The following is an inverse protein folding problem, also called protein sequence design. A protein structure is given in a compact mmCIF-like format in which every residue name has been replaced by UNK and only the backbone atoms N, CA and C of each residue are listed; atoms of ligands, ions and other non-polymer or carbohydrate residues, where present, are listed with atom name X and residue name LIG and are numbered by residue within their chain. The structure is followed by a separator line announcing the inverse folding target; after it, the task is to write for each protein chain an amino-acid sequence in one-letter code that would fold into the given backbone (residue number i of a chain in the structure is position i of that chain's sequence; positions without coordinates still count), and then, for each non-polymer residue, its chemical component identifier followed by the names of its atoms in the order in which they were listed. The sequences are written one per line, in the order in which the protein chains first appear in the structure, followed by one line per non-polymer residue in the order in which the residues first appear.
data_IF_220169994643
#
_entry.id   IF_220169994643
#
_cell.length_a   1.000
_cell.length_b   1.000
_cell.length_c   1.000
_cell.angle_alpha   90.00
_cell.angle_beta   90.00
_cell.angle_gamma   90.00
#
_symmetry.space_group_name_H-M   'P 1'
#
loop_
_entity.id
_entity.type
_entity.pdbx_description
1 polymer ?
#
# COMPACT_ATOMS: atom_id res chain seq x y z
N UNK A 1 0.59 -5.27 -27.99
CA UNK A 1 1.61 -4.16 -28.02
C UNK A 1 1.40 -3.69 -26.92
N UNK A 2 2.58 -3.09 -26.21
CA UNK A 2 2.79 -2.19 -24.92
C UNK A 2 2.05 -0.90 -25.19
N UNK A 3 1.76 -0.81 -23.92
CA UNK A 3 1.12 0.58 -24.09
C UNK A 3 2.06 2.02 -24.32
N UNK A 4 3.58 1.42 -23.79
CA UNK A 4 4.75 2.80 -24.56
C UNK A 4 4.69 2.63 -26.00
N UNK A 5 4.59 0.98 -26.48
CA UNK A 5 5.03 1.14 -27.99
C UNK A 5 3.53 2.15 -28.95
N UNK A 6 2.27 1.56 -28.19
CA UNK A 6 1.03 2.40 -28.38
C UNK A 6 1.14 3.98 -28.84
N UNK A 7 1.78 4.26 -27.49
CA UNK A 7 1.95 5.97 -27.16
C UNK A 7 3.15 6.21 -27.74
N UNK A 8 4.65 6.03 -28.60
CA UNK A 8 4.72 6.64 -28.80
C UNK A 8 5.18 6.76 -30.20
N UNK A 9 5.23 8.21 -30.96
CA UNK A 9 5.29 8.71 -32.18
C UNK A 9 6.39 8.97 -32.59
N UNK A 10 7.02 8.16 -33.20
CA UNK A 10 8.74 8.70 -33.64
C UNK A 10 9.32 8.25 -32.79
N UNK A 11 9.21 7.35 -31.91
CA UNK A 11 9.98 7.23 -30.44
C UNK A 11 9.81 8.09 -29.15
N UNK A 12 8.78 9.07 -29.51
CA UNK A 12 8.90 10.35 -28.28
C UNK A 12 7.19 10.04 -27.43
N UNK A 13 7.59 9.11 -26.50
CA UNK A 13 6.47 8.65 -25.82
C UNK A 13 5.39 9.86 -25.01
N UNK A 14 3.98 9.98 -25.12
CA UNK A 14 3.05 10.82 -25.33
C UNK A 14 2.17 10.31 -23.41
N UNK A 15 3.12 10.83 -22.74
CA UNK A 15 2.15 10.36 -21.00
C UNK A 15 0.49 10.83 -20.77
N UNK A 16 0.36 12.33 -21.96
CA UNK A 16 -1.04 12.80 -21.45
C UNK A 16 -1.84 12.00 -22.71
N UNK A 17 -1.20 11.41 -23.54
CA UNK A 17 -2.13 10.82 -24.68
C UNK A 17 -2.56 9.47 -24.42
N UNK A 18 -1.64 8.90 -23.74
CA UNK A 18 -1.88 7.60 -23.27
C UNK A 18 -3.43 8.11 -22.06
N UNK A 19 -3.01 8.30 -21.27
CA UNK A 19 -4.17 8.57 -20.00
C UNK A 19 -5.54 9.37 -20.70
N UNK A 20 -5.07 10.46 -21.76
CA UNK A 20 -6.70 10.22 -22.30
C UNK A 20 -7.32 9.66 -23.01
N UNK A 21 -6.31 8.74 -23.36
CA UNK A 21 -7.05 7.62 -24.34
C UNK A 21 -7.69 6.31 -23.51
N UNK A 22 -7.47 6.14 -21.81
CA UNK A 22 -7.94 5.56 -20.96
C UNK A 22 -9.18 6.38 -20.10
N UNK A 23 -9.19 7.56 -20.80
CA UNK A 23 -10.52 8.28 -20.45
C UNK A 23 -10.34 8.41 -19.20
N UNK A 24 -9.05 9.01 -18.52
CA UNK A 24 -9.27 9.90 -17.32
C UNK A 24 -9.53 11.30 -17.56
N UNK A 25 -9.73 11.61 -16.41
CA UNK A 25 -10.43 13.23 -16.42
C UNK A 25 -9.37 14.32 -16.99
N UNK A 26 -9.18 15.41 -16.86
CA UNK A 26 -8.29 16.34 -17.55
C UNK A 26 -7.79 16.80 -16.40
N UNK A 27 -8.28 17.17 -15.24
CA UNK A 27 -7.71 17.29 -13.95
C UNK A 27 -6.87 16.47 -13.71
N UNK A 28 -7.52 15.59 -13.62
CA UNK A 28 -6.52 14.22 -12.67
C UNK A 28 -4.74 14.10 -13.93
N UNK A 29 -5.23 14.39 -14.86
CA UNK A 29 -3.70 13.80 -15.94
C UNK A 29 -2.75 15.34 -15.70
N UNK A 30 -3.58 16.55 -15.42
CA UNK A 30 -2.29 17.57 -15.24
C UNK A 30 -2.12 17.41 -13.62
N UNK A 31 -2.38 17.10 -12.85
CA UNK A 31 -2.04 16.47 -11.50
C UNK A 31 -1.12 15.59 -11.73
N UNK A 32 -1.20 14.64 -12.43
CA UNK A 32 -0.45 13.15 -12.73
C UNK A 32 0.57 13.56 -13.13
N UNK A 33 0.85 14.70 -14.44
CA UNK A 33 1.97 15.26 -15.10
C UNK A 33 2.89 15.80 -14.38
N UNK A 34 1.85 17.17 -13.38
CA UNK A 34 3.00 17.57 -12.59
C UNK A 34 3.65 16.98 -11.44
N UNK A 35 2.85 15.96 -10.76
CA UNK A 35 3.77 14.98 -9.92
C UNK A 35 4.88 14.05 -10.46
N UNK A 36 4.81 13.59 -11.92
CA UNK A 36 5.16 12.45 -12.24
C UNK A 36 6.83 13.58 -12.45
N UNK A 37 7.14 14.46 -12.43
CA UNK A 37 8.58 15.25 -12.02
C UNK A 37 9.22 15.05 -10.81
N UNK A 38 8.10 15.10 -9.74
CA UNK A 38 9.07 14.73 -7.78
C UNK A 38 8.59 13.49 -7.36
N UNK A 39 7.28 12.62 -7.80
CA UNK A 39 7.10 11.48 -7.15
C UNK A 39 7.80 10.51 -7.47
N UNK A 40 8.61 9.89 -6.72
CA UNK A 40 9.32 8.94 -7.54
C UNK A 40 8.31 7.56 -7.05
N UNK A 41 7.40 7.28 -6.31
CA UNK A 41 5.83 6.27 -6.62
C UNK A 41 5.29 6.63 -8.08
N UNK A 42 4.95 7.92 -8.02
CA UNK A 42 4.35 8.35 -9.47
C UNK A 42 5.51 7.83 -10.76
N UNK A 43 6.68 7.92 -10.71
CA UNK A 43 7.29 7.60 -12.13
C UNK A 43 7.29 6.11 -11.83
N UNK A 44 7.59 5.38 -11.07
CA UNK A 44 7.30 3.74 -10.84
C UNK A 44 6.48 3.24 -11.40
N UNK A 45 5.05 3.81 -11.04
CA UNK A 45 3.83 3.49 -11.43
C UNK A 45 3.42 3.58 -12.61
N UNK A 46 4.15 4.88 -13.41
CA UNK A 46 4.09 5.10 -15.24
C UNK A 46 4.94 3.90 -15.65
N UNK A 47 6.16 3.80 -15.18
CA UNK A 47 7.20 2.72 -15.95
C UNK A 47 6.46 1.61 -16.23
N UNK A 48 5.70 1.23 -15.22
CA UNK A 48 5.09 -0.27 -15.14
C UNK A 48 3.64 0.09 -16.17
N UNK A 49 2.57 1.07 -16.21
CA UNK A 49 1.47 0.95 -17.45
C UNK A 49 2.33 1.07 -18.58
N UNK A 50 3.50 1.56 -18.70
CA UNK A 50 4.03 1.99 -20.20
C UNK A 50 4.72 0.37 -20.28
N UNK A 51 4.87 -0.41 -19.62
CA UNK A 51 5.24 -1.87 -19.91
C UNK A 51 3.90 -2.96 -20.01
N UNK A 52 3.17 -2.66 -19.87
CA UNK A 52 2.21 -3.51 -19.56
C UNK A 52 0.99 -3.20 -21.50
N UNK A 53 0.87 -4.76 -20.97
CA UNK A 53 -0.09 -5.17 -22.43
C UNK A 53 -1.36 -4.36 -23.15
N UNK A 54 -1.87 -3.84 -24.13
CA UNK A 54 -3.33 -3.45 -24.13
C UNK A 54 -4.20 -4.82 -23.37
N UNK A 55 -3.80 -5.66 -23.16
CA UNK A 55 -4.68 -6.92 -23.58
C UNK A 55 -4.56 -7.18 -21.51
N UNK A 56 -3.64 -6.59 -20.88
CA UNK A 56 -3.65 -6.62 -19.22
C UNK A 56 -4.47 -5.98 -18.21
N UNK A 57 -4.92 -6.78 -17.09
CA UNK A 57 -6.04 -5.63 -16.59
C UNK A 57 -5.52 -4.56 -16.10
N UNK A 58 -5.35 -3.32 -16.89
CA UNK A 58 -5.05 -2.45 -15.85
C UNK A 58 -5.55 -2.56 -14.60
N UNK A 59 -6.14 -2.83 -14.10
CA UNK A 59 -7.17 -2.47 -12.82
C UNK A 59 -6.34 -2.90 -11.76
N UNK A 60 -5.57 -4.58 -12.13
CA UNK A 60 -5.06 -4.82 -11.46
C UNK A 60 -3.04 -3.93 -10.80
N UNK A 61 -3.35 -3.66 -12.24
CA UNK A 61 -1.71 -2.45 -12.19
C UNK A 61 -2.03 -0.83 -10.81
N UNK A 62 -3.37 -0.72 -11.36
CA UNK A 62 -4.16 0.37 -10.28
C UNK A 62 -4.27 0.02 -8.77
N UNK A 63 -4.37 -1.37 -8.44
CA UNK A 63 -4.68 -1.91 -7.16
C UNK A 63 -3.33 -1.68 -6.98
N UNK A 64 -2.09 -2.70 -7.58
CA UNK A 64 -1.21 -2.54 -6.83
C UNK A 64 -0.22 -1.22 -6.32
N UNK A 65 -0.61 -0.10 -7.38
CA UNK A 65 -0.11 1.03 -6.87
C UNK A 65 -0.63 1.87 -5.60
N UNK A 66 -2.39 1.39 -5.55
CA UNK A 66 -3.09 2.07 -4.58
C UNK A 66 -2.67 1.09 -3.25
N UNK A 67 -2.07 -0.05 -3.38
CA UNK A 67 -1.50 -0.77 -2.07
C UNK A 67 -0.13 -0.26 -1.76
N UNK A 68 0.83 0.03 -3.06
CA UNK A 68 2.40 0.51 -2.47
C UNK A 68 2.21 1.84 -2.10
N UNK A 69 0.96 2.88 -2.19
CA UNK A 69 0.92 4.30 -2.30
C UNK A 69 0.69 4.05 -0.50
N UNK A 70 -0.46 2.96 0.01
CA UNK A 70 -0.65 2.55 0.79
C UNK A 70 0.26 1.93 1.89
N UNK A 71 1.12 1.01 1.67
CA UNK A 71 2.02 0.37 1.95
C UNK A 71 3.55 1.23 2.47
N UNK A 72 3.38 2.38 1.96
CA UNK A 72 4.30 3.61 2.31
C UNK A 72 3.37 4.28 3.48
N UNK A 73 2.42 4.42 3.80
CA UNK A 73 1.99 4.86 4.94
C UNK A 73 2.31 3.56 6.45
N UNK A 74 3.14 4.05 7.08
CA UNK A 74 3.37 2.75 8.23
C UNK A 74 1.75 2.20 8.69
N UNK A 75 1.34 0.98 8.01
CA UNK A 75 0.68 -0.09 8.80
C UNK A 75 1.07 -0.12 9.77
N UNK A 76 0.97 0.51 10.95
CA UNK A 76 1.31 0.52 12.09
C UNK A 76 -0.21 0.29 12.74
N UNK A 77 -0.54 -0.94 13.01
CA UNK A 77 -1.99 -0.86 13.24
C UNK A 77 -1.78 -1.04 14.84
N UNK A 78 -2.47 0.41 15.99
CA UNK A 78 -2.50 -0.13 17.44
C UNK A 78 -2.73 -1.05 17.92
N UNK A 79 -2.94 -1.53 19.33
CA UNK A 79 -3.40 -2.62 20.02
C UNK A 79 -4.76 -3.21 19.52
N UNK A 80 -5.68 -1.86 19.28
CA UNK A 80 -7.26 -2.02 19.19
C UNK A 80 -7.72 -2.52 17.36
N UNK A 81 -6.71 -2.15 17.04
CA UNK A 81 -6.87 -2.47 15.56
C UNK A 81 -6.24 -4.07 15.50
N UNK A 82 -5.57 -4.19 15.86
CA UNK A 82 -4.69 -5.48 16.25
C UNK A 82 -5.88 -6.54 16.26
N UNK A 83 -6.21 -6.50 17.65
CA UNK A 83 -7.05 -7.18 18.18
C UNK A 83 -8.78 -7.43 17.26
N UNK A 84 -9.07 -6.70 16.52
CA UNK A 84 -9.95 -6.86 15.08
C UNK A 84 -9.58 -7.51 14.21
N UNK A 85 -8.28 -7.22 13.89
CA UNK A 85 -7.66 -8.56 12.76
C UNK A 85 -7.61 -9.51 13.04
N UNK A 86 -6.79 -9.94 14.22
CA UNK A 86 -6.23 -11.18 14.83
C UNK A 86 -7.55 -11.84 15.66
N UNK A 87 -8.93 -11.16 15.62
CA UNK A 87 -9.33 -12.21 16.98
C UNK A 87 -9.07 -12.31 18.43
N UNK A 88 -8.00 -11.56 18.67
CA UNK A 88 -7.15 -11.89 19.88
C UNK A 88 -7.99 -10.90 20.41
N UNK A 89 -7.96 -11.16 22.34
CA UNK A 89 -8.16 -9.75 23.03
C UNK A 89 -6.74 -9.24 23.26
N UNK A 90 -7.18 -7.71 23.31
CA UNK A 90 -6.03 -6.75 23.63
C UNK A 90 -4.84 -7.00 24.37
N UNK A 91 -5.80 -7.73 25.65
CA UNK A 91 -4.92 -8.65 26.81
C UNK A 91 -3.97 -9.58 26.34
N UNK A 92 -4.00 -10.60 25.41
CA UNK A 92 -3.69 -11.84 24.87
C UNK A 92 -2.35 -10.91 24.22
N UNK A 93 -2.59 -9.71 23.64
CA UNK A 93 -1.74 -9.11 22.34
C UNK A 93 -0.98 -8.55 23.54
N UNK A 94 -1.21 -8.08 24.44
CA UNK A 94 0.01 -7.37 25.77
C UNK A 94 0.78 -8.85 26.18
N UNK A 95 -0.02 -9.94 26.47
CA UNK A 95 1.15 -11.24 27.28
C UNK A 95 1.67 -11.43 25.56
N UNK A 96 1.24 -11.78 24.63
CA UNK A 96 2.50 -12.15 23.58
C UNK A 96 3.41 -11.54 23.46
N UNK A 97 3.04 -9.82 23.56
CA UNK A 97 3.92 -8.91 23.40
C UNK A 97 5.04 -8.65 24.33
N UNK A 98 4.79 -9.03 25.57
CA UNK A 98 5.68 -8.70 26.85
C UNK A 98 6.38 -10.35 26.95
N UNK A 99 5.86 -11.29 26.20
CA UNK A 99 6.62 -12.38 25.76
C UNK A 99 7.75 -12.38 24.82
N UNK A 100 8.09 -11.57 24.26
CA UNK A 100 8.11 -11.13 22.96
C UNK A 100 8.12 -11.91 21.66
N UNK A 101 6.98 -12.61 21.72
CA UNK A 101 6.69 -13.43 20.80
C UNK A 101 5.74 -12.92 19.62
N UNK A 102 6.03 -11.35 19.95
CA UNK A 102 5.49 -10.99 18.21
C UNK A 102 6.07 -9.53 18.30
N UNK A 103 6.38 -9.15 17.00
CA UNK A 103 7.70 -7.72 17.29
C UNK A 103 6.77 -6.78 17.27
N UNK A 104 7.32 -5.34 17.51
CA UNK A 104 6.22 -4.19 17.69
C UNK A 104 7.35 -2.84 18.04
N UNK A 105 7.00 -2.02 17.05
CA UNK A 105 7.84 -0.86 17.54
C UNK A 105 7.00 0.16 18.53
N UNK A 106 8.12 0.45 19.63
CA UNK A 106 7.58 1.54 21.15
C UNK A 106 8.01 2.95 20.98
N UNK A 107 7.33 3.20 20.12
CA UNK A 107 7.41 5.02 20.27
C UNK A 107 7.34 5.65 21.58
N UNK A 108 8.40 6.07 21.98
CA UNK A 108 8.66 6.94 23.24
C UNK A 108 8.73 8.55 23.05
N UNK A 109 8.00 9.43 24.06
CA UNK A 109 8.32 10.79 24.28
C UNK A 109 9.58 10.71 24.63
N UNK A 110 10.58 12.11 24.38
CA UNK A 110 11.81 12.24 24.69
C UNK A 110 11.59 12.30 26.41
N UNK A 111 12.50 11.81 26.98
CA UNK A 111 12.80 11.25 28.44
C UNK A 111 11.84 10.42 29.22
N UNK A 112 11.25 9.62 28.29
CA UNK A 112 10.75 7.85 29.53
C UNK A 112 9.69 8.14 29.88
N UNK A 113 9.24 9.43 30.26
CA UNK A 113 7.84 10.08 30.71
C UNK A 113 6.88 10.14 29.82
N UNK A 114 6.33 9.25 29.25
CA UNK A 114 4.94 9.75 28.15
C UNK A 114 4.05 8.31 27.72
N UNK A 115 2.96 8.57 26.99
CA UNK A 115 2.62 7.49 27.16
C UNK A 115 3.32 6.78 25.72
N UNK A 116 3.23 5.77 25.77
CA UNK A 116 4.06 4.39 25.41
C UNK A 116 3.22 4.32 24.07
N UNK A 117 3.39 4.97 23.04
CA UNK A 117 2.53 4.38 21.67
C UNK A 117 3.25 3.32 20.79
N UNK A 118 2.66 1.82 20.87
CA UNK A 118 2.88 0.71 20.64
C UNK A 118 2.26 0.60 19.46
N UNK A 119 3.02 0.10 18.45
CA UNK A 119 2.54 -0.08 16.88
C UNK A 119 3.01 -1.56 16.24
N UNK A 120 2.31 -2.42 15.96
CA UNK A 120 2.22 -3.18 15.27
C UNK A 120 2.07 -3.67 13.60
N UNK A 121 3.16 -4.18 13.26
CA UNK A 121 2.81 -4.44 12.01
C UNK A 121 1.96 -5.84 11.39
N UNK A 122 0.96 -5.50 10.92
CA UNK A 122 0.12 -6.69 10.08
C UNK A 122 0.48 -7.85 9.72
N UNK A 123 1.61 -7.38 9.00
CA UNK A 123 2.31 -8.66 8.33
C UNK A 123 2.86 -9.51 9.29
N UNK A 124 3.75 -9.06 10.01
CA UNK A 124 4.03 -10.16 10.91
C UNK A 124 2.67 -10.55 11.72
N UNK A 125 2.21 -10.10 11.63
CA UNK A 125 0.85 -11.08 12.59
C UNK A 125 -0.24 -11.84 11.25
N UNK A 126 0.21 -11.76 10.40
CA UNK A 126 -0.32 -12.81 9.38
C UNK A 126 -0.92 -14.10 9.24
N UNK A 127 0.14 -14.75 9.94
CA UNK A 127 -0.01 -15.92 10.62
C UNK A 127 -1.11 -16.17 11.53
N UNK A 128 -1.28 -15.46 12.34
CA UNK A 128 -2.45 -15.04 13.36
C UNK A 128 -4.10 -14.72 12.90
N UNK A 129 -3.31 -13.87 11.76
CA UNK A 129 -4.95 -12.85 11.59
C UNK A 129 -5.39 -14.84 10.20
N UNK A 130 -3.90 -15.58 9.42
CA UNK A 130 -5.09 -16.37 9.06
C UNK A 130 -5.53 -17.76 9.50
N UNK A 131 -5.21 -17.94 10.80
CA UNK A 131 -5.89 -19.07 12.07
C UNK A 131 -6.81 -18.70 12.62
N UNK A 132 -6.91 -17.54 12.61
CA UNK A 132 -8.21 -17.30 13.48
C UNK A 132 -9.40 -17.05 12.45
N UNK A 133 -9.29 -16.36 11.04
CA UNK A 133 -10.06 -16.28 9.60
C UNK A 133 -10.57 -17.61 9.45
N UNK A 134 -10.05 -18.89 9.64
CA UNK A 134 -10.52 -20.20 9.36
C UNK A 134 -11.64 -20.09 10.28
N UNK A 135 -11.61 -19.89 11.70
CA UNK A 135 -12.79 -20.18 12.54
C UNK A 135 -13.99 -19.79 12.70
N UNK A 136 -13.79 -18.99 11.72
CA UNK A 136 -15.80 -18.68 10.82
C UNK A 136 -16.33 -19.69 10.61
N UNK A 137 -17.11 -20.77 11.37
CA UNK A 137 -18.02 -21.83 11.08
C UNK A 137 -19.09 -21.27 11.74
N UNK A 138 -20.35 -21.04 10.41
CA UNK A 138 -21.74 -20.94 10.99
C UNK A 138 -22.50 -21.61 11.66
#
# INVERSE_FOLDING_TARGET
MTLYEKYSIEGIFSLETMLNDLNIDTKLINEITIRYSTSTLLKEFIEKLKKTNENENIQNIILEFFLIADRMKPITCNKKTLSKLTGLSERQIDERRRAREIPFIQLTGSNGSGRKIILYDPYEFKNEIDKNRVRTIN
#
